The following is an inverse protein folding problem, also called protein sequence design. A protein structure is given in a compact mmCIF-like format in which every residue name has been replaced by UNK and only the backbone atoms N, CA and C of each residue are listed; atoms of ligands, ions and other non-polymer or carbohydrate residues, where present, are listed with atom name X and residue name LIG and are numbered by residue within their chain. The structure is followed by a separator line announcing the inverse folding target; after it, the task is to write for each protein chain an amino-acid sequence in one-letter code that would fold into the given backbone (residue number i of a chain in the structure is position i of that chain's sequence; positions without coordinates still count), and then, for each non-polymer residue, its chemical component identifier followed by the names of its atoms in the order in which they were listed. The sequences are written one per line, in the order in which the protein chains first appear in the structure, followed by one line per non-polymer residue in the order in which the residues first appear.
data_IF_456223524455
#
_entry.id   IF_456223524455
#
_cell.length_a   1.000
_cell.length_b   1.000
_cell.length_c   1.000
_cell.angle_alpha   90.00
_cell.angle_beta   90.00
_cell.angle_gamma   90.00
#
_symmetry.space_group_name_H-M   'P 1'
#
loop_
_entity.id
_entity.type
_entity.pdbx_description
1 polymer ?
#
# COMPACT_ATOMS: atom_id res chain seq x y z
N UNK A 1 -17.38 -17.74 91.00
CA UNK A 1 -18.63 -16.35 91.18
C UNK A 1 -19.02 -16.05 90.34
N UNK A 2 -20.68 -16.18 90.19
CA UNK A 2 -21.60 -15.78 88.87
C UNK A 2 -20.72 -14.67 88.34
N UNK A 3 -21.29 -14.43 87.31
CA UNK A 3 -22.30 -15.03 86.10
C UNK A 3 -22.75 -13.22 85.87
N UNK A 4 -23.57 -13.25 84.38
CA UNK A 4 -24.56 -12.64 84.15
C UNK A 4 -24.62 -11.00 83.62
N UNK A 5 -25.56 -10.95 81.91
CA UNK A 5 -25.89 -9.88 81.47
C UNK A 5 -25.01 -9.54 80.01
N UNK A 6 -24.96 -8.90 79.35
CA UNK A 6 -26.58 -9.15 78.22
C UNK A 6 -26.59 -8.21 77.18
N UNK A 7 -26.63 -8.34 75.87
CA UNK A 7 -27.40 -7.53 74.91
C UNK A 7 -27.53 -6.25 74.39
N UNK A 8 -26.79 -5.65 73.47
CA UNK A 8 -27.27 -5.11 72.44
C UNK A 8 -26.82 -4.78 70.69
N UNK A 9 -27.43 -5.22 69.84
CA UNK A 9 -27.58 -4.72 68.84
C UNK A 9 -27.65 -3.71 68.06
N UNK A 10 -27.23 -3.06 66.94
CA UNK A 10 -26.67 -2.95 65.83
C UNK A 10 -26.33 -1.36 65.21
N UNK A 11 -25.95 -1.47 63.93
CA UNK A 11 -26.21 -0.37 62.56
C UNK A 11 -25.41 0.75 62.42
N UNK A 12 -24.44 0.72 61.62
CA UNK A 12 -24.70 1.50 59.89
C UNK A 12 -24.19 2.95 59.92
N UNK A 13 -23.49 2.61 58.77
CA UNK A 13 -23.27 4.30 58.49
C UNK A 13 -22.15 5.10 58.64
N UNK A 14 -20.70 5.48 57.84
CA UNK A 14 -20.85 6.35 57.05
C UNK A 14 -19.74 6.55 56.41
N UNK A 15 -19.07 6.57 54.62
CA UNK A 15 -18.15 7.16 53.96
C UNK A 15 -17.42 8.22 54.49
N UNK A 16 -16.37 8.42 54.39
CA UNK A 16 -15.66 9.82 54.29
C UNK A 16 -15.25 10.41 52.96
N UNK A 17 -15.64 11.17 52.23
CA UNK A 17 -14.84 11.39 50.96
C UNK A 17 -13.52 12.66 52.00
N UNK A 18 -12.24 12.27 51.14
CA UNK A 18 -10.90 13.06 51.19
C UNK A 18 -11.23 14.18 50.16
N UNK A 19 -11.21 15.29 50.13
CA UNK A 19 -10.34 16.19 50.16
C UNK A 19 -9.58 16.36 49.01
N UNK A 20 -9.91 17.17 48.06
CA UNK A 20 -8.72 18.18 47.00
C UNK A 20 -7.65 18.46 47.21
N UNK A 21 -7.15 17.98 46.36
CA UNK A 21 -5.49 18.83 46.15
C UNK A 21 -5.32 19.03 44.77
N UNK A 22 -4.55 20.06 45.11
CA UNK A 22 -4.21 21.02 43.73
C UNK A 22 -3.52 20.63 43.07
N UNK A 23 -3.68 20.57 41.50
CA UNK A 23 -2.69 20.70 40.52
C UNK A 23 -2.83 21.45 39.11
N UNK A 24 -2.92 22.55 39.29
CA UNK A 24 -3.17 23.64 37.36
C UNK A 24 -1.84 22.96 37.28
N UNK A 25 -2.03 23.01 35.71
CA UNK A 25 -1.29 23.33 34.27
C UNK A 25 -0.67 21.83 34.01
N UNK A 26 -1.41 21.28 32.86
CA UNK A 26 -0.07 20.40 31.86
C UNK A 26 -1.44 19.91 30.98
N UNK A 27 -1.97 20.33 30.36
CA UNK A 27 -2.71 20.97 28.47
C UNK A 27 -1.49 20.01 28.14
N UNK A 28 -1.50 18.65 28.04
CA UNK A 28 -0.76 17.74 27.11
C UNK A 28 -1.89 17.24 25.97
N UNK A 29 -2.33 17.36 24.76
CA UNK A 29 -2.31 17.30 23.84
C UNK A 29 -2.32 15.76 23.54
N UNK A 30 -3.62 14.75 23.88
CA UNK A 30 -3.70 13.52 23.45
C UNK A 30 -4.54 13.52 22.07
N UNK A 31 -3.08 14.07 21.05
CA UNK A 31 -4.04 14.20 19.41
C UNK A 31 -3.18 13.44 19.07
N UNK A 32 -3.17 12.47 18.00
CA UNK A 32 -2.62 11.96 16.82
C UNK A 32 -1.86 10.96 16.67
N UNK A 33 -2.16 9.82 16.74
CA UNK A 33 -1.43 8.27 16.19
C UNK A 33 -2.61 7.67 15.07
N UNK A 34 -3.02 7.91 13.94
CA UNK A 34 -2.11 6.97 12.89
C UNK A 34 -2.70 5.99 12.67
N UNK A 35 -3.43 5.57 12.03
CA UNK A 35 -3.88 5.83 10.72
C UNK A 35 -5.03 4.57 9.40
N UNK A 36 -5.64 5.34 9.09
CA UNK A 36 -6.34 4.37 8.16
C UNK A 36 -5.92 3.23 7.14
N UNK A 37 -5.74 2.13 7.81
CA UNK A 37 -5.59 1.17 6.87
C UNK A 37 -7.02 0.77 6.41
N UNK A 38 -7.83 1.74 5.14
CA UNK A 38 -8.16 1.24 4.16
C UNK A 38 -7.82 -0.11 3.54
N UNK A 39 -8.47 -1.44 3.30
CA UNK A 39 -8.22 -2.62 3.13
C UNK A 39 -8.02 -2.59 1.34
N UNK A 40 -6.86 -2.16 0.96
CA UNK A 40 -6.66 -2.35 0.13
C UNK A 40 -6.58 -3.80 -0.43
N UNK A 41 -7.24 -4.42 -1.71
CA UNK A 41 -7.28 -6.02 -2.19
C UNK A 41 -6.34 -6.01 -1.84
N UNK A 42 -5.91 -7.34 -1.44
CA UNK A 42 -4.67 -8.26 -1.34
C UNK A 42 -3.83 -8.55 -2.18
N UNK A 43 -3.48 -7.86 -3.08
CA UNK A 43 -2.57 -7.56 -4.02
C UNK A 43 -0.82 -7.90 -3.70
N UNK A 44 -0.38 -8.52 -4.29
CA UNK A 44 1.09 -8.86 -3.45
C UNK A 44 1.89 -7.30 -4.18
N UNK A 45 3.28 -7.25 -2.91
CA UNK A 45 3.64 -5.95 -3.42
C UNK A 45 4.56 -6.01 -4.75
N UNK A 46 5.12 -7.34 -5.39
CA UNK A 46 5.77 -7.42 -6.67
C UNK A 46 4.43 -6.86 -7.49
N UNK A 47 2.98 -7.64 -7.14
CA UNK A 47 2.05 -7.43 -8.20
C UNK A 47 2.01 -5.34 -8.62
N UNK A 48 1.78 -5.01 -6.82
CA UNK A 48 1.35 -3.33 -6.72
C UNK A 48 2.45 -2.76 -7.69
N UNK A 49 3.81 -3.02 -7.55
CA UNK A 49 5.17 -2.43 -8.76
C UNK A 49 4.79 -2.60 -9.73
N UNK A 50 4.47 -3.81 -10.47
CA UNK A 50 3.80 -3.85 -12.02
C UNK A 50 2.77 -2.70 -12.20
N UNK A 51 2.04 -2.53 -11.24
CA UNK A 51 0.47 -2.03 -11.46
C UNK A 51 1.48 -0.26 -11.51
N UNK A 52 1.85 0.17 -10.46
CA UNK A 52 2.64 1.10 -10.48
C UNK A 52 3.27 1.53 -11.67
N UNK A 53 4.36 0.55 -12.05
CA UNK A 53 5.02 0.68 -13.15
C UNK A 53 4.04 1.12 -14.50
N UNK A 54 3.54 -0.16 -14.71
CA UNK A 54 2.46 0.41 -15.83
C UNK A 54 0.96 2.10 -15.84
N UNK A 55 1.26 2.53 -14.81
CA UNK A 55 0.99 3.65 -14.43
C UNK A 55 2.12 4.55 -14.60
N UNK A 56 3.48 4.89 -14.42
CA UNK A 56 4.19 5.52 -14.86
C UNK A 56 3.82 5.32 -16.11
N UNK A 57 4.30 4.33 -17.11
CA UNK A 57 4.00 4.26 -18.36
C UNK A 57 3.23 5.19 -19.28
N UNK A 58 1.83 5.06 -18.96
CA UNK A 58 1.12 5.67 -19.18
C UNK A 58 0.78 7.12 -18.96
N UNK A 59 1.65 7.66 -17.90
CA UNK A 59 1.73 8.84 -17.61
C UNK A 59 2.89 9.50 -17.90
N UNK A 60 3.96 8.46 -19.22
CA UNK A 60 4.98 8.95 -20.20
C UNK A 60 6.23 9.89 -18.78
N UNK A 61 6.27 9.10 -17.16
CA UNK A 61 6.70 9.49 -16.12
C UNK A 61 8.20 9.10 -16.20
N UNK A 62 9.62 9.41 -17.06
CA UNK A 62 10.82 8.76 -16.73
C UNK A 62 11.16 8.64 -15.51
N UNK A 63 10.84 9.68 -14.61
CA UNK A 63 11.59 9.94 -13.71
C UNK A 63 11.17 8.19 -12.36
N UNK A 64 10.22 8.23 -13.00
CA UNK A 64 8.99 7.42 -11.83
C UNK A 64 9.88 6.18 -12.25
N UNK A 65 9.05 5.89 -14.06
CA UNK A 65 9.88 4.48 -14.55
C UNK A 65 11.91 4.43 -14.43
N UNK A 66 12.30 5.57 -14.42
CA UNK A 66 13.38 5.14 -13.79
C UNK A 66 13.80 4.54 -12.01
N UNK A 67 13.25 5.23 -11.90
CA UNK A 67 12.83 4.40 -10.24
C UNK A 67 12.43 3.28 -9.49
N UNK A 68 11.57 2.94 -10.98
CA UNK A 68 10.44 2.04 -10.28
C UNK A 68 11.27 0.47 -11.50
N UNK A 69 12.65 0.82 -11.57
CA UNK A 69 12.80 0.02 -12.88
C UNK A 69 14.28 -0.98 -12.06
N UNK A 70 14.27 -1.86 -12.61
CA UNK A 70 15.76 -2.66 -12.44
C UNK A 70 16.88 -1.79 -13.35
N UNK A 71 18.31 -0.98 -12.31
CA UNK A 71 19.64 -0.96 -13.69
C UNK A 71 19.58 -1.24 -14.86
N UNK A 72 19.43 -2.68 -14.94
CA UNK A 72 19.84 -3.07 -16.65
C UNK A 72 19.07 -3.00 -17.54
N UNK A 73 17.21 -2.91 -16.97
CA UNK A 73 16.30 -2.63 -17.41
C UNK A 73 15.79 -0.82 -18.20
N UNK A 74 16.70 0.13 -16.97
CA UNK A 74 16.37 1.01 -16.81
C UNK A 74 15.91 1.80 -18.07
N UNK A 75 17.00 2.23 -19.18
CA UNK A 75 16.75 2.42 -20.16
C UNK A 75 16.14 2.33 -21.25
N UNK A 76 15.59 1.23 -20.98
CA UNK A 76 14.20 0.40 -21.90
C UNK A 76 13.08 1.15 -21.48
N UNK A 77 12.94 0.77 -20.12
CA UNK A 77 11.59 1.41 -19.27
C UNK A 77 11.48 3.11 -19.67
N UNK A 78 12.44 3.69 -19.77
CA UNK A 78 11.91 4.74 -19.99
C UNK A 78 12.17 5.42 -21.65
N UNK A 79 12.47 4.28 -22.54
CA UNK A 79 12.25 4.39 -23.84
C UNK A 79 11.09 3.76 -24.07
N UNK A 80 10.04 3.28 -23.24
CA UNK A 80 9.06 2.90 -23.52
C UNK A 80 8.02 3.68 -23.19
N UNK A 81 8.03 4.24 -22.10
CA UNK A 81 7.31 5.26 -21.57
C UNK A 81 7.22 6.72 -22.41
N UNK A 82 8.29 7.12 -23.28
CA UNK A 82 8.38 8.24 -23.73
C UNK A 82 7.62 7.76 -25.29
N UNK A 83 7.32 6.58 -26.01
CA UNK A 83 6.21 6.29 -26.67
C UNK A 83 4.99 6.78 -26.52
N UNK A 84 4.44 7.17 -25.02
CA UNK A 84 3.77 7.28 -24.99
C UNK A 84 3.30 9.09 -24.99
N UNK A 85 4.56 9.43 -25.07
CA UNK A 85 4.44 10.94 -24.74
C UNK A 85 3.44 11.43 -26.12
N UNK A 86 3.06 12.88 -25.89
CA UNK A 86 1.63 13.45 -26.86
C UNK A 86 0.99 12.44 -27.09
N UNK A 87 0.86 10.93 -26.94
CA UNK A 87 -0.65 10.26 -26.97
C UNK A 87 -1.54 10.91 -25.88
N UNK A 88 -3.05 10.41 -25.92
CA UNK A 88 -3.63 10.24 -24.66
C UNK A 88 -3.85 9.10 -24.24
N UNK A 89 -2.96 8.77 -22.94
CA UNK A 89 -2.98 7.20 -22.40
C UNK A 89 -3.70 7.31 -21.77
N UNK A 90 -4.14 5.82 -21.64
CA UNK A 90 -5.22 5.41 -20.30
C UNK A 90 -4.62 4.01 -19.72
N UNK A 91 -4.60 3.78 -18.51
CA UNK A 91 -4.04 2.02 -18.14
C UNK A 91 -6.24 1.59 -17.83
N UNK A 92 -6.33 1.37 -18.29
CA UNK A 92 -7.78 0.62 -18.06
C UNK A 92 -8.02 -1.06 -17.33
N UNK A 93 -8.37 -1.06 -15.91
CA UNK A 93 -9.22 -1.91 -15.39
C UNK A 93 -8.00 -2.90 -15.10
N UNK A 94 -6.07 -2.27 -14.96
CA UNK A 94 -4.97 -3.02 -14.98
C UNK A 94 -5.83 -3.90 -13.10
N UNK A 95 -5.64 -5.26 -13.39
CA UNK A 95 -5.13 -6.27 -12.24
C UNK A 95 -4.44 -6.79 -12.20
N UNK A 96 -3.08 -6.82 -11.49
CA UNK A 96 -1.61 -7.65 -11.87
C UNK A 96 -1.82 -8.81 -10.46
N UNK A 97 -1.15 -9.84 -11.28
CA UNK A 97 -0.89 -10.80 -9.92
C UNK A 97 0.42 -11.38 -10.22
N UNK A 98 0.77 -12.20 -9.17
CA UNK A 98 2.06 -13.03 -8.90
C UNK A 98 1.38 -14.41 -10.08
N UNK A 99 2.56 -15.04 -11.20
CA UNK A 99 1.84 -16.00 -11.80
C UNK A 99 2.92 -17.24 -11.88
N UNK A 100 4.46 -17.13 -11.18
CA UNK A 100 5.15 -18.06 -10.80
C UNK A 100 6.66 -17.16 -10.76
N UNK A 101 7.34 -17.71 -10.36
CA UNK A 101 9.03 -17.36 -9.88
C UNK A 101 9.78 -18.01 -11.06
N UNK A 102 10.92 -17.63 -11.90
CA UNK A 102 11.89 -17.88 -12.42
C UNK A 102 12.93 -17.14 -12.48
N UNK A 103 14.40 -18.10 -12.46
CA UNK A 103 15.73 -17.92 -12.21
C UNK A 103 16.20 -16.34 -11.76
N UNK A 104 15.42 -16.65 -10.36
CA UNK A 104 15.64 -15.48 -9.42
C UNK A 104 14.64 -14.22 -9.83
N UNK A 105 13.83 -14.35 -10.59
CA UNK A 105 12.30 -13.08 -10.35
C UNK A 105 10.96 -13.86 -10.16
N UNK A 106 10.33 -12.83 -10.12
CA UNK A 106 8.82 -13.27 -9.36
C UNK A 106 8.27 -13.01 -10.37
N UNK A 107 7.49 -13.81 -11.56
CA UNK A 107 6.73 -13.37 -12.72
C UNK A 107 5.31 -12.77 -12.14
N UNK A 108 4.62 -11.50 -13.14
CA UNK A 108 4.13 -11.25 -12.70
C UNK A 108 3.13 -10.99 -14.17
N UNK A 109 1.70 -11.21 -13.85
CA UNK A 109 0.75 -11.18 -15.27
C UNK A 109 -0.55 -10.28 -14.96
N UNK A 110 -0.65 -9.49 -15.68
CA UNK A 110 -1.58 -8.67 -15.77
C UNK A 110 -2.49 -8.60 -16.70
N UNK A 111 -3.70 -8.44 -16.11
CA UNK A 111 -5.06 -8.29 -17.04
C UNK A 111 -5.24 -6.70 -17.28
N UNK A 112 -6.42 -6.55 -17.98
CA UNK A 112 -6.57 -5.20 -18.88
C UNK A 112 -6.12 -4.76 -20.21
N UNK A 113 -6.17 -3.35 -20.16
CA UNK A 113 -5.13 -2.78 -21.37
C UNK A 113 -4.60 -1.28 -21.04
N UNK A 114 -3.64 -0.91 -22.11
CA UNK A 114 -3.74 0.08 -22.29
C UNK A 114 -4.30 0.62 -23.33
N UNK A 115 -4.80 1.79 -23.09
CA UNK A 115 -5.76 2.73 -24.14
C UNK A 115 -4.87 3.50 -24.94
N UNK A 116 -5.02 3.94 -26.07
CA UNK A 116 -3.99 5.30 -26.62
C UNK A 116 -4.82 6.05 -27.17
N UNK A 117 -4.87 7.47 -27.68
CA UNK A 117 -5.57 8.31 -28.70
C UNK A 117 -5.13 9.31 -28.68
N UNK A 118 -4.95 9.17 -30.61
CA UNK A 118 -4.05 10.10 -31.66
C UNK A 118 -4.98 10.38 -32.91
N UNK A 119 -5.27 11.69 -32.99
CA UNK A 119 -6.18 12.62 -33.94
C UNK A 119 -7.56 11.47 -33.63
N UNK A 120 -7.75 11.43 -32.38
CA UNK A 120 -9.31 10.74 -32.52
C UNK A 120 -9.18 9.20 -32.71
N UNK A 121 -8.11 8.78 -33.20
CA UNK A 121 -8.18 7.23 -33.61
C UNK A 121 -7.84 6.62 -32.07
N UNK A 122 -8.59 5.41 -31.18
CA UNK A 122 -8.36 4.59 -29.92
C UNK A 122 -7.60 3.31 -30.71
N UNK A 123 -6.76 3.20 -29.88
CA UNK A 123 -5.29 1.60 -30.31
C UNK A 123 -5.56 1.10 -28.95
N UNK A 124 -5.97 -0.17 -28.60
CA UNK A 124 -5.97 -0.78 -27.36
C UNK A 124 -4.55 -1.49 -27.42
N UNK A 125 -3.73 -1.97 -26.01
CA UNK A 125 -2.99 -3.15 -26.40
C UNK A 125 -3.43 -3.72 -24.92
N UNK A 126 -3.72 -5.15 -24.78
CA UNK A 126 -3.94 -5.82 -24.26
C UNK A 126 -2.65 -5.93 -23.17
N UNK A 127 -2.50 -6.47 -21.81
CA UNK A 127 -1.31 -6.33 -20.86
C UNK A 127 -1.28 -7.67 -20.86
N UNK A 128 -2.16 -9.26 -20.84
CA UNK A 128 -1.75 -10.16 -20.65
C UNK A 128 -0.64 -10.54 -22.11
N UNK A 129 -0.59 -9.74 -23.09
CA UNK A 129 0.55 -9.98 -24.64
C UNK A 129 1.56 -10.47 -23.53
N UNK A 130 1.89 -9.50 -22.58
CA UNK A 130 3.37 -9.74 -21.81
C UNK A 130 3.73 -10.22 -20.53
N UNK A 131 4.45 -10.89 -20.00
CA UNK A 131 4.38 -11.38 -18.14
C UNK A 131 5.61 -10.11 -17.92
N UNK A 132 5.69 -10.28 -16.65
CA UNK A 132 6.63 -8.78 -15.98
C UNK A 132 8.29 -9.58 -15.55
N UNK A 133 9.01 -9.75 -15.37
CA UNK A 133 9.58 -10.27 -14.21
C UNK A 133 9.93 -9.14 -13.41
N UNK A 134 10.04 -9.18 -11.89
CA UNK A 134 10.51 -8.12 -10.75
C UNK A 134 11.40 -8.69 -9.73
N UNK A 135 12.07 -8.08 -8.97
CA UNK A 135 12.84 -8.20 -7.95
C UNK A 135 12.81 -7.21 -7.06
N UNK A 136 12.86 -7.92 -5.75
CA UNK A 136 13.18 -6.97 -4.60
C UNK A 136 14.20 -6.93 -4.39
N UNK A 137 14.66 -5.21 -4.24
CA UNK A 137 16.29 -4.56 -4.35
C UNK A 137 15.92 -3.71 -3.39
N UNK A 138 17.12 -3.81 -1.90
CA UNK A 138 16.79 -2.98 -0.80
C UNK A 138 15.39 -2.57 -0.31
N UNK A 139 14.99 -3.87 -0.54
CA UNK A 139 13.18 -3.61 0.20
C UNK A 139 12.38 -2.91 -0.78
N UNK A 140 12.60 -2.57 -1.95
CA UNK A 140 11.48 -2.11 -2.94
C UNK A 140 11.57 -3.38 -4.12
N UNK A 141 10.01 -3.38 -4.57
CA UNK A 141 10.19 -4.22 -5.66
C UNK A 141 10.21 -3.42 -7.01
N UNK A 142 11.00 -3.93 -7.90
CA UNK A 142 11.67 -3.12 -9.46
C UNK A 142 11.01 -4.15 -10.71
N UNK A 143 10.67 -3.92 -11.74
CA UNK A 143 10.77 -4.33 -12.86
C UNK A 143 11.99 -4.54 -13.85
N UNK A 144 12.06 -5.47 -13.66
CA UNK A 144 13.67 -6.27 -14.74
C UNK A 144 13.48 -6.28 -15.68
N UNK A 145 12.46 -6.38 -16.54
CA UNK A 145 12.13 -6.40 -17.49
C UNK A 145 11.11 -7.66 -17.60
N UNK A 146 10.63 -8.47 -18.85
CA UNK A 146 9.46 -9.24 -19.88
C UNK A 146 10.42 -10.41 -19.07
N UNK A 147 9.27 -11.41 -19.07
CA UNK A 147 9.28 -13.01 -18.63
C UNK A 147 9.65 -13.51 -20.15
N UNK A 148 10.37 -14.36 -20.67
CA UNK A 148 10.32 -15.26 -21.82
C UNK A 148 8.68 -15.53 -21.70
N UNK A 149 8.71 -15.68 -23.12
CA UNK A 149 7.73 -16.49 -23.71
C UNK A 149 7.67 -17.82 -23.36
#
# INVERSE_FOLDING_TARGET
MAGIFAHRLPAAARPRPSTMASQRWGLLLAVLAAAGCGAAANTSPAAQAVQTYLQARVDANANLLSTLSCRDWEAEAVAEGESFSGLSAKLEQAACKEAATADGFTIVSCSGKISTTYNGEVREWPLEARNFRVQAQAGEWLVCGYAAK
#
